data_IF_342201640475
#
_entry.id   IF_342201640475
#
_cell.length_a   1.000
_cell.length_b   1.000
_cell.length_c   1.000
_cell.angle_alpha   90.00
_cell.angle_beta   90.00
_cell.angle_gamma   90.00
#
_symmetry.space_group_name_H-M   'P 1'
#
loop_
_entity.id
_entity.type
_entity.pdbx_description
1 polymer ?
#
# COMPACT_ATOMS: atom_id res chain seq x y z
N UNK A 1 -15.69 -6.39 -14.07
CA UNK A 1 -16.02 -5.35 -13.32
C UNK A 1 -14.40 -4.44 -13.31
N UNK A 2 -14.98 -3.43 -13.08
CA UNK A 2 -13.76 -2.17 -13.16
C UNK A 2 -13.77 -1.62 -11.99
N UNK A 3 -13.15 -2.08 -10.97
CA UNK A 3 -12.94 -1.45 -9.68
C UNK A 3 -12.42 0.07 -9.34
N UNK A 4 -12.26 0.71 -10.65
CA UNK A 4 -11.48 2.15 -10.75
C UNK A 4 -12.51 2.88 -11.33
N UNK A 5 -13.43 2.54 -10.57
CA UNK A 5 -15.01 3.73 -11.23
C UNK A 5 -15.27 4.72 -10.53
N UNK A 6 -14.48 5.76 -11.53
CA UNK A 6 -14.59 7.30 -11.77
C UNK A 6 -13.08 8.22 -11.03
N UNK A 7 -13.17 9.41 -11.04
CA UNK A 7 -12.10 10.21 -10.66
C UNK A 7 -12.35 10.26 -8.94
N UNK A 8 -10.99 9.45 -8.62
CA UNK A 8 -11.07 9.91 -7.20
C UNK A 8 -10.84 11.14 -6.22
N UNK A 9 -11.40 11.70 -5.41
CA UNK A 9 -10.73 12.91 -4.49
C UNK A 9 -9.83 12.51 -3.62
N UNK A 10 -9.08 13.84 -3.55
CA UNK A 10 -7.66 13.48 -2.42
C UNK A 10 -8.34 13.43 -1.15
N UNK A 11 -7.70 12.63 -0.06
CA UNK A 11 -8.44 12.70 1.05
C UNK A 11 -7.96 13.85 1.77
N UNK A 12 -6.58 14.25 1.72
CA UNK A 12 -5.83 15.23 2.23
C UNK A 12 -6.62 16.51 1.95
N UNK A 13 -6.70 16.93 0.35
CA UNK A 13 -7.12 18.49 -0.15
C UNK A 13 -8.24 18.48 -0.65
N UNK A 14 -9.00 17.47 -1.29
CA UNK A 14 -10.22 17.40 -2.28
C UNK A 14 -9.99 17.20 -3.39
N UNK A 15 -8.88 17.40 -4.34
CA UNK A 15 -8.56 17.58 -5.31
C UNK A 15 -8.34 16.40 -6.29
N UNK A 16 -8.72 16.62 -7.54
CA UNK A 16 -8.81 15.25 -8.17
C UNK A 16 -7.57 14.36 -8.24
N UNK A 17 -7.40 13.23 -7.99
CA UNK A 17 -6.23 12.31 -7.84
C UNK A 17 -6.37 11.87 -9.69
N UNK A 18 -4.91 11.57 -9.52
CA UNK A 18 -4.67 11.34 -11.36
C UNK A 18 -4.08 9.73 -11.13
N UNK A 19 -4.73 8.94 -12.17
CA UNK A 19 -3.68 7.69 -12.09
C UNK A 19 -2.50 7.53 -12.98
N UNK A 20 -1.43 7.26 -12.05
CA UNK A 20 -0.23 6.81 -12.75
C UNK A 20 0.15 5.43 -12.49
N UNK A 21 0.54 4.61 -13.50
CA UNK A 21 1.26 3.76 -14.04
C UNK A 21 2.52 3.54 -13.19
N UNK A 22 2.80 1.87 -12.86
CA UNK A 22 3.52 1.56 -12.14
C UNK A 22 3.83 0.24 -12.24
N UNK A 23 4.60 -0.11 -13.80
CA UNK A 23 4.91 -1.68 -13.89
C UNK A 23 3.56 -1.64 -14.54
N UNK A 24 2.51 -3.18 -13.90
CA UNK A 24 1.25 -3.69 -14.51
C UNK A 24 0.30 -3.24 -13.48
N UNK A 25 0.41 -2.42 -12.58
CA UNK A 25 -0.23 -1.53 -11.35
C UNK A 25 -0.58 -0.31 -12.34
N UNK A 26 -1.80 0.32 -11.58
CA UNK A 26 -2.01 2.00 -11.71
C UNK A 26 -2.45 2.43 -9.93
N UNK A 27 -1.33 3.63 -9.70
CA UNK A 27 -2.20 4.20 -8.67
C UNK A 27 -2.36 5.55 -8.51
N UNK A 28 -3.35 6.35 -8.01
CA UNK A 28 -4.02 7.18 -8.10
C UNK A 28 -3.11 8.53 -7.08
N UNK A 29 -2.43 9.42 -7.64
CA UNK A 29 -1.65 10.81 -7.12
C UNK A 29 -2.01 11.70 -7.13
N UNK A 30 -2.13 12.81 -6.01
CA UNK A 30 -2.86 13.68 -5.93
C UNK A 30 -1.78 15.00 -6.74
N UNK A 31 -2.76 15.43 -7.66
CA UNK A 31 -1.54 16.73 -8.37
C UNK A 31 -1.26 18.17 -7.44
N UNK A 32 -1.68 18.49 -6.29
CA UNK A 32 -1.52 19.30 -5.23
C UNK A 32 -0.97 19.34 -4.31
N UNK A 33 -0.95 17.75 -3.51
CA UNK A 33 0.04 17.42 -2.07
C UNK A 33 0.37 16.26 -2.54
N UNK A 34 0.44 15.77 -3.57
CA UNK A 34 1.09 14.87 -4.21
C UNK A 34 1.53 13.43 -2.96
N UNK A 35 0.08 13.70 -2.39
CA UNK A 35 -0.42 12.17 -1.70
C UNK A 35 -0.71 11.26 -2.63
N UNK A 36 -0.68 10.07 -1.80
CA UNK A 36 -1.01 8.73 -2.62
C UNK A 36 -2.06 7.95 -2.38
N UNK A 37 -2.68 7.45 -3.45
CA UNK A 37 -3.98 6.29 -2.72
C UNK A 37 -3.54 5.23 -3.73
N UNK A 38 -3.43 4.17 -2.57
CA UNK A 38 -2.97 2.50 -3.17
C UNK A 38 -4.17 1.76 -2.82
N UNK A 39 -4.60 1.38 -4.05
CA UNK A 39 -5.65 0.36 -3.38
C UNK A 39 -5.48 -1.33 -3.16
N UNK A 40 -6.21 -2.02 -2.53
CA UNK A 40 -5.44 -3.38 -1.81
C UNK A 40 -5.12 -4.42 -2.60
N UNK A 41 -5.04 -4.11 -4.05
CA UNK A 41 -4.37 -4.46 -4.93
C UNK A 41 -3.17 -3.49 -6.07
N UNK A 42 -3.24 -2.52 -5.32
CA UNK A 42 -2.49 -1.71 -6.48
C UNK A 42 -0.79 -2.25 -5.88
N UNK A 43 -0.43 -3.30 -5.57
CA UNK A 43 1.17 -3.52 -5.43
C UNK A 43 1.26 -2.79 -3.44
N UNK A 44 2.87 -3.01 -3.61
CA UNK A 44 3.09 -2.68 -2.49
C UNK A 44 3.47 -1.28 -1.98
N UNK A 45 3.07 -0.91 -0.76
CA UNK A 45 3.01 1.01 -0.57
C UNK A 45 4.70 1.15 -0.58
N UNK A 46 5.43 0.42 -0.32
CA UNK A 46 7.15 1.00 -0.94
C UNK A 46 7.35 0.87 -1.79
N UNK A 47 7.31 -0.19 -3.00
CA UNK A 47 7.48 0.18 -4.11
C UNK A 47 6.18 1.11 -4.97
N UNK A 48 5.55 0.87 -4.90
CA UNK A 48 4.67 2.20 -5.32
C UNK A 48 5.45 3.82 -4.70
N UNK A 49 5.43 4.01 -3.09
CA UNK A 49 6.38 5.13 -3.20
C UNK A 49 7.38 5.53 -3.58
N UNK A 50 8.71 4.39 -4.04
CA UNK A 50 9.77 4.75 -5.02
C UNK A 50 9.34 5.15 -6.55
N UNK A 51 8.40 4.63 -6.85
CA UNK A 51 8.01 4.95 -8.27
C UNK A 51 7.58 6.00 -8.25
N UNK A 52 6.93 6.98 -7.35
CA UNK A 52 5.66 8.08 -7.31
C UNK A 52 6.78 9.78 -7.04
N UNK A 53 7.68 8.74 -5.79
CA UNK A 53 8.76 9.85 -5.53
C UNK A 53 9.38 10.34 -6.03
N UNK A 54 9.78 9.59 -6.52
CA UNK A 54 10.94 10.03 -8.32
C UNK A 54 10.65 10.98 -9.20
N UNK A 55 9.02 11.27 -9.47
CA UNK A 55 8.36 11.98 -10.10
C UNK A 55 8.21 13.37 -9.58
N UNK A 56 8.57 13.67 -8.39
CA UNK A 56 7.16 14.84 -8.11
C UNK A 56 8.22 15.56 -7.38
N UNK A 57 8.30 16.86 -7.33
CA UNK A 57 8.68 17.93 -6.45
C UNK A 57 7.66 17.80 -5.14
N UNK A 58 8.76 18.08 -4.08
CA UNK A 58 7.97 18.30 -2.98
C UNK A 58 6.70 19.26 -2.63
N UNK A 59 5.59 18.73 -2.79
CA UNK A 59 4.53 19.76 -2.20
C UNK A 59 4.44 19.56 -0.65
N UNK A 60 3.65 20.74 -0.38
CA UNK A 60 3.15 20.67 0.99
C UNK A 60 2.16 19.74 1.70
N UNK A 61 2.23 19.18 2.44
CA UNK A 61 0.99 18.53 3.05
C UNK A 61 0.35 19.07 3.79
N UNK A 62 -0.85 19.57 3.83
CA UNK A 62 -1.64 20.15 4.72
C UNK A 62 -2.15 19.01 5.69
N UNK A 63 -2.24 18.70 7.50
CA UNK A 63 -2.81 17.85 8.03
C UNK A 63 -4.08 17.98 8.08
N UNK A 64 -5.09 17.55 7.43
CA UNK A 64 -6.34 17.17 8.28
C UNK A 64 -6.91 16.51 8.97
N UNK A 65 -7.17 16.55 10.28
CA UNK A 65 -7.04 15.42 11.37
C UNK A 65 -7.86 14.43 11.12
N UNK A 66 -8.74 14.27 9.98
CA UNK A 66 -9.58 13.01 10.09
C UNK A 66 -9.47 13.31 8.22
N UNK A 67 -9.07 12.36 7.49
CA UNK A 67 -9.44 12.03 6.07
C UNK A 67 -10.28 10.65 6.43
N UNK A 68 -10.96 10.77 4.79
CA UNK A 68 -12.09 10.07 4.49
C UNK A 68 -11.72 9.25 3.14
N UNK A 69 -11.89 8.41 3.45
CA UNK A 69 -11.98 6.73 2.05
C UNK A 69 -12.58 7.54 0.78
N UNK A 70 -12.19 7.76 -0.49
CA UNK A 70 -12.31 8.53 -1.42
C UNK A 70 -13.88 7.13 -2.35
N UNK A 71 -13.76 6.00 -1.65
CA UNK A 71 -14.34 5.39 -2.31
C UNK A 71 -15.86 4.81 -1.18
N UNK A 72 -15.38 4.52 0.21
CA UNK A 72 -16.61 4.28 0.55
C UNK A 72 -16.72 5.56 1.60
N UNK A 73 -16.69 6.58 1.62
CA UNK A 73 -17.37 7.74 2.39
C UNK A 73 -16.65 7.76 3.62
N UNK A 74 -15.72 6.76 4.64
CA UNK A 74 -16.11 6.22 5.52
C UNK A 74 -14.73 6.87 6.25
N UNK A 75 -14.12 7.03 7.51
CA UNK A 75 -12.93 7.57 8.25
C UNK A 75 -12.11 6.42 7.99
N UNK A 76 -10.75 6.78 7.14
CA UNK A 76 -9.77 6.31 7.64
C UNK A 76 -8.67 6.24 8.77
N UNK A 77 -8.59 4.76 8.90
CA UNK A 77 -7.47 4.88 10.07
C UNK A 77 -6.38 4.99 9.98
N UNK A 78 -5.60 5.59 10.67
CA UNK A 78 -4.18 6.08 10.95
C UNK A 78 -3.35 4.92 11.54
N UNK A 79 -2.40 3.69 10.51
CA UNK A 79 -1.99 2.91 10.94
C UNK A 79 -0.04 3.25 10.55
N UNK A 80 0.41 3.15 11.93
CA UNK A 80 2.00 3.01 11.76
C UNK A 80 2.57 1.73 11.21
N UNK A 81 3.18 1.71 9.89
CA UNK A 81 3.88 0.60 8.87
C UNK A 81 4.84 0.01 9.71
N UNK A 82 5.84 0.41 10.86
CA UNK A 82 7.18 -0.21 11.15
C UNK A 82 6.59 0.37 13.04
N UNK A 83 6.69 -0.70 13.82
CA UNK A 83 6.75 -0.54 15.42
C UNK A 83 8.15 -0.75 15.66
N UNK A 84 8.62 0.03 14.72
CA UNK A 84 10.56 0.09 15.33
C UNK A 84 10.38 1.27 16.43
N UNK A 85 10.12 0.93 17.72
CA UNK A 85 9.76 2.30 18.78
C UNK A 85 11.93 2.06 19.05
N UNK A 86 12.01 3.55 19.30
CA UNK A 86 13.04 3.95 19.81
C UNK A 86 14.64 3.93 18.72
N UNK A 87 14.28 3.98 17.55
CA UNK A 87 15.14 4.63 16.48
C UNK A 87 15.40 6.17 16.57
N UNK A 88 14.73 6.74 17.02
CA UNK A 88 14.55 8.20 16.83
C UNK A 88 14.39 8.80 15.46
N UNK A 89 13.72 8.07 14.37
CA UNK A 89 13.30 8.72 13.25
C UNK A 89 12.30 8.31 13.35
N UNK A 90 11.58 9.47 12.54
CA UNK A 90 9.86 9.83 12.02
C UNK A 90 9.52 8.84 11.41
N UNK A 91 8.38 7.58 11.47
CA UNK A 91 7.86 6.39 11.22
C UNK A 91 7.10 6.89 10.13
N UNK A 92 6.91 5.97 8.77
CA UNK A 92 5.98 6.34 7.84
C UNK A 92 4.43 5.73 8.32
N UNK A 93 3.55 5.60 8.31
CA UNK A 93 2.24 5.95 8.48
C UNK A 93 1.36 5.78 7.29
N UNK A 94 0.34 4.92 7.48
CA UNK A 94 -0.86 5.16 6.12
C UNK A 94 -1.89 5.52 6.97
N UNK A 95 -2.63 5.93 6.16
CA UNK A 95 -4.64 5.83 6.38
C UNK A 95 -5.01 4.62 5.79
N UNK A 96 -5.59 4.24 6.51
CA UNK A 96 -6.01 3.15 5.31
C UNK A 96 -7.78 2.86 5.97
N UNK A 97 -8.85 2.47 4.36
CA UNK A 97 -10.04 2.58 4.57
C UNK A 97 -10.29 0.84 5.39
N UNK A 98 -11.02 0.67 6.50
CA UNK A 98 -11.34 -0.89 7.14
C UNK A 98 -12.34 -1.51 5.88
N UNK A 99 -13.08 -0.84 5.16
CA UNK A 99 -14.00 -1.38 4.08
C UNK A 99 -13.45 -1.83 3.08
N UNK A 100 -12.59 -1.17 2.66
CA UNK A 100 -12.17 -1.36 1.33
C UNK A 100 -10.43 -1.67 1.04
N UNK A 101 -9.78 -1.74 2.27
CA UNK A 101 -8.50 -2.34 2.47
C UNK A 101 -7.43 -0.92 1.73
N UNK A 102 -7.99 0.11 1.15
CA UNK A 102 -7.09 1.01 0.10
C UNK A 102 -6.83 2.02 0.98
N UNK A 103 -5.55 2.34 0.63
CA UNK A 103 -4.72 3.21 1.69
C UNK A 103 -4.11 4.57 1.60
N UNK A 104 -4.27 5.93 1.84
CA UNK A 104 -3.68 6.88 1.75
C UNK A 104 -2.57 7.36 2.16
N UNK A 105 -1.20 7.36 1.45
CA UNK A 105 0.22 7.57 1.99
C UNK A 105 -0.04 9.30 1.44
N UNK A 106 0.11 9.55 2.92
CA UNK A 106 0.47 11.57 2.82
C UNK A 106 2.07 11.56 2.46
N UNK A 107 2.01 12.44 1.52
CA UNK A 107 3.62 13.25 1.07
C UNK A 107 4.64 12.85 2.01
N UNK A 108 4.56 13.02 3.44
CA UNK A 108 5.45 13.24 4.52
C UNK A 108 5.61 11.91 4.47
N UNK A 109 4.72 11.05 4.13
CA UNK A 109 4.64 9.57 4.50
C UNK A 109 5.79 8.72 3.17
N UNK A 110 5.74 9.67 2.17
CA UNK A 110 5.69 8.74 0.27
C UNK A 110 7.25 8.73 1.04
N UNK A 111 7.88 9.78 1.56
CA UNK A 111 9.59 9.89 1.35
C UNK A 111 9.76 9.03 2.26
N UNK A 112 9.67 8.60 3.68
CA UNK A 112 9.74 7.79 4.32
C UNK A 112 9.51 6.37 3.63
N UNK A 113 8.60 5.77 3.12
CA UNK A 113 8.75 4.94 2.45
C UNK A 113 9.53 4.38 1.20
N UNK A 114 9.35 4.99 0.59
CA UNK A 114 10.55 5.03 -0.57
C UNK A 114 12.03 4.65 -0.36
N UNK A 115 12.89 5.57 1.49
CA UNK A 115 14.08 5.49 1.36
C UNK A 115 14.02 3.75 2.19
N UNK A 116 12.58 3.33 2.48
CA UNK A 116 12.47 1.87 3.11
C UNK A 116 13.41 0.55 2.30
N UNK A 117 13.95 -0.43 2.54
CA UNK A 117 14.45 -1.25 1.49
C UNK A 117 13.72 -1.68 2.19
N UNK A 118 13.23 -2.89 0.93
CA UNK A 118 11.89 -3.68 1.29
C UNK A 118 12.33 -5.19 2.08
N UNK A 119 11.78 -5.49 2.44
CA UNK A 119 11.60 -6.80 3.67
C UNK A 119 12.64 -7.66 2.41
N UNK A 120 13.31 -8.23 2.49
CA UNK A 120 14.06 -8.99 1.16
C UNK A 120 12.87 -10.02 1.33
N UNK A 121 12.29 -10.72 1.03
CA UNK A 121 11.39 -11.71 0.12
C UNK A 121 12.31 -12.90 1.07
N UNK A 122 11.79 -13.81 2.11
CA UNK A 122 13.50 -14.80 2.62
C UNK A 122 13.30 -15.67 1.47
N UNK A 123 14.66 -15.77 0.46
CA UNK A 123 14.73 -16.43 -0.12
C UNK A 123 13.93 -18.33 0.26
N UNK A 124 13.48 -18.94 0.08
CA UNK A 124 13.81 -20.51 0.87
C UNK A 124 12.60 -20.51 1.84
N UNK A 125 12.01 -19.67 2.48
CA UNK A 125 11.06 -20.02 3.35
C UNK A 125 10.44 -21.77 3.16
N UNK A 126 10.55 -22.68 4.03
CA UNK A 126 10.60 -24.03 3.71
C UNK A 126 8.89 -23.96 3.96
N UNK A 127 7.96 -24.91 3.14
CA UNK A 127 6.76 -24.92 3.89
C UNK A 127 6.80 -25.91 4.61
N UNK A 128 6.88 -25.69 5.61
CA UNK A 128 6.81 -26.15 7.02
C UNK A 128 5.21 -26.09 7.68
N UNK A 129 4.50 -24.86 6.99
CA UNK A 129 3.07 -24.74 7.11
C UNK A 129 2.12 -26.11 7.11
N UNK A 130 0.90 -25.43 7.36
CA UNK A 130 0.12 -26.73 7.21
C UNK A 130 -0.39 -26.96 5.79
N UNK A 131 0.22 -25.94 4.90
CA UNK A 131 0.04 -25.88 3.40
C UNK A 131 0.63 -27.26 3.06
N UNK A 132 2.12 -27.44 3.32
CA UNK A 132 3.24 -27.77 2.82
C UNK A 132 2.93 -29.39 3.63
N UNK A 133 2.41 -29.91 4.46
CA UNK A 133 2.00 -30.86 5.26
C UNK A 133 0.64 -31.51 4.08
N UNK A 134 -0.32 -30.71 3.79
CA UNK A 134 -1.50 -31.37 3.14
C UNK A 134 -0.65 -31.31 1.87
N UNK A 135 0.35 -31.05 1.54
CA UNK A 135 0.48 -30.88 -0.47
C UNK A 135 1.67 -32.31 -0.61
N UNK A 136 2.36 -32.63 0.91
CA UNK A 136 3.05 -33.80 1.06
C UNK A 136 1.90 -35.10 1.02
N UNK A 137 1.09 -34.85 1.76
CA UNK A 137 0.12 -36.06 2.12
C UNK A 137 -0.70 -36.38 0.72
N UNK A 138 -1.36 -35.04 0.68
CA UNK A 138 -1.52 -35.50 -0.86
C UNK A 138 -0.91 -36.50 -2.44
N UNK A 139 0.23 -36.07 -2.15
CA UNK A 139 1.68 -36.62 -2.92
C UNK A 139 1.65 -38.42 -2.74
N UNK A 140 1.75 -38.06 -1.58
CA UNK A 140 2.12 -39.66 -1.46
C UNK A 140 0.36 -40.61 -1.28
N UNK A 141 -0.46 -40.03 -1.08
CA UNK A 141 -2.08 -40.71 -1.48
C UNK A 141 -2.07 -41.09 -2.95
N UNK A 142 -1.74 -39.88 -3.39
CA UNK A 142 -2.01 -40.23 -5.33
C UNK A 142 -0.72 -40.46 -5.66
N UNK A 143 0.44 -41.10 -5.00
CA UNK A 143 1.56 -41.55 -5.51
C UNK A 143 1.34 -43.08 -5.42
N UNK A 144 1.37 -43.69 -4.61
CA UNK A 144 1.29 -45.17 -4.22
C UNK A 144 0.57 -45.76 -5.32
N UNK A 145 0.17 -45.76 -6.24
CA UNK A 145 -0.78 -46.88 -7.27
C UNK A 145 0.06 -47.23 -8.47
N UNK A 146 1.08 -47.86 -7.88
CA UNK A 146 1.31 -48.79 -8.96
C UNK A 146 2.41 -49.79 -8.72
#
# INVERSE_FOLDING_TARGET
MSYRAGLLRCPACGEGLEPVAHGDETVDVCPACAGVWVDWFDGAIHDVARAVDSRRPSGVSSPAPHHTCPRCTVTLVHELAVAMAGSGLEQPWVERCGDCGGAFVPKASVGLFATMAAPEAPAGAPETGLWGRLTTALRDLFGSGR
#
